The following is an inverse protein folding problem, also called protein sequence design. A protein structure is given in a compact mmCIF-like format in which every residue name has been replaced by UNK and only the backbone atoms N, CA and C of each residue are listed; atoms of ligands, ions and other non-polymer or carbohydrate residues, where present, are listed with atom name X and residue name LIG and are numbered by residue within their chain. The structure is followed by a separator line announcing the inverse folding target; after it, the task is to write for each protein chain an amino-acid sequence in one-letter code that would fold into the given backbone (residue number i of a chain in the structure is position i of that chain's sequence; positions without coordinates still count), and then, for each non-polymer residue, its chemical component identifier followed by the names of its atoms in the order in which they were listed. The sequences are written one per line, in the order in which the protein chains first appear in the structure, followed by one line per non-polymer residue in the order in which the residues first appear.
data_IF_431071806412
#
_entry.id   IF_431071806412
#
_cell.length_a   1.000
_cell.length_b   1.000
_cell.length_c   1.000
_cell.angle_alpha   90.00
_cell.angle_beta   90.00
_cell.angle_gamma   90.00
#
_symmetry.space_group_name_H-M   'P 1'
#
loop_
_entity.id
_entity.type
_entity.pdbx_description
1 polymer ?
#
# COMPACT_ATOMS: atom_id res chain seq x y z
N UNK A 1 -2.96 12.87 4.40
CA UNK A 1 -1.77 12.91 4.58
C UNK A 1 -0.84 11.94 4.30
N UNK A 2 0.67 12.42 3.91
CA UNK A 2 1.50 11.78 3.54
C UNK A 2 2.76 11.53 4.15
N UNK A 3 3.12 10.17 4.45
CA UNK A 3 4.21 9.52 5.08
C UNK A 3 5.36 8.48 4.02
N UNK A 4 6.53 9.38 4.62
CA UNK A 4 7.32 8.49 4.08
C UNK A 4 8.52 8.66 5.07
N UNK A 5 9.41 7.71 4.99
CA UNK A 5 10.59 6.97 5.39
C UNK A 5 12.24 5.55 4.63
N UNK A 6 13.00 5.70 5.21
CA UNK A 6 14.22 4.96 4.59
C UNK A 6 13.71 3.41 4.57
N UNK A 7 12.50 2.67 4.59
CA UNK A 7 11.74 1.63 4.68
C UNK A 7 10.88 1.05 3.76
N UNK A 8 11.22 0.04 2.97
CA UNK A 8 10.08 -0.29 1.78
C UNK A 8 9.22 -0.76 2.03
N UNK A 9 8.77 -0.93 3.93
CA UNK A 9 7.70 -1.18 4.30
C UNK A 9 6.69 -0.32 5.01
N UNK A 10 7.00 0.77 4.35
CA UNK A 10 6.36 2.28 4.87
C UNK A 10 5.06 2.47 4.39
N UNK A 11 4.42 1.58 3.18
CA UNK A 11 3.02 1.34 3.42
C UNK A 11 2.49 0.55 4.00
N UNK A 12 2.68 0.22 4.75
CA UNK A 12 1.77 -0.39 6.04
C UNK A 12 0.84 1.20 6.69
N UNK A 13 1.67 1.96 6.65
CA UNK A 13 0.94 2.94 7.19
C UNK A 13 -0.38 3.76 6.18
N UNK A 14 -0.49 3.12 4.67
CA UNK A 14 -1.67 3.02 3.85
C UNK A 14 -3.26 2.34 4.72
N UNK A 15 -2.49 1.84 5.76
CA UNK A 15 -3.61 1.16 6.18
C UNK A 15 -4.88 2.75 7.21
N UNK A 16 -3.89 3.57 7.53
CA UNK A 16 -4.84 5.08 8.12
C UNK A 16 -5.63 5.71 7.42
N UNK A 17 -5.48 5.37 6.14
CA UNK A 17 -6.25 6.35 4.73
C UNK A 17 -5.08 7.52 4.22
N UNK A 18 -4.00 7.03 4.37
CA UNK A 18 -2.57 7.97 3.91
C UNK A 18 -1.99 7.50 2.52
N UNK A 19 -0.53 8.32 1.94
CA UNK A 19 0.18 7.91 1.34
C UNK A 19 1.20 7.89 1.80
N UNK A 20 1.37 6.49 1.71
CA UNK A 20 2.68 6.18 2.56
C UNK A 20 3.86 4.93 1.56
N UNK A 21 4.58 5.58 1.10
CA UNK A 21 5.88 4.77 0.61
C UNK A 21 7.33 5.11 1.01
N UNK A 22 8.44 3.68 0.41
CA UNK A 22 9.59 4.29 1.58
C UNK A 22 10.34 4.92 0.38
N UNK A 23 11.33 5.87 0.49
CA UNK A 23 11.96 6.78 -0.35
C UNK A 23 13.47 6.90 0.04
N UNK A 24 14.43 6.28 -0.69
CA UNK A 24 16.07 6.68 -0.07
C UNK A 24 16.80 7.55 0.10
N UNK A 25 17.66 6.99 1.04
CA UNK A 25 18.23 7.73 2.22
C UNK A 25 18.38 9.37 1.43
N UNK A 26 19.15 9.48 0.32
CA UNK A 26 19.29 11.00 0.24
C UNK A 26 17.62 11.84 0.16
N UNK A 27 16.55 11.53 -0.32
CA UNK A 27 15.00 11.41 -0.41
C UNK A 27 15.11 12.33 1.22
N UNK A 28 14.96 11.07 1.90
CA UNK A 28 14.87 11.41 3.59
C UNK A 28 15.55 12.43 3.84
N UNK A 29 16.74 13.00 3.29
CA UNK A 29 17.52 13.90 3.71
C UNK A 29 16.69 15.22 3.52
N UNK A 30 16.63 15.14 1.67
CA UNK A 30 15.78 16.39 1.39
C UNK A 30 14.43 16.47 1.70
N UNK A 31 13.86 15.50 2.22
CA UNK A 31 12.36 15.47 2.97
C UNK A 31 12.68 16.43 3.99
N UNK A 32 13.79 16.28 5.55
CA UNK A 32 14.01 16.52 6.22
C UNK A 32 14.46 18.21 6.18
N UNK A 33 15.00 18.36 5.30
CA UNK A 33 15.70 20.10 5.42
C UNK A 33 14.46 20.77 4.03
N UNK A 34 13.38 20.07 3.40
CA UNK A 34 12.39 20.85 2.49
C UNK A 34 11.27 20.93 2.76
N UNK A 35 10.79 19.73 3.55
CA UNK A 35 9.40 18.97 3.73
C UNK A 35 8.98 18.72 2.32
N UNK A 36 9.41 18.62 1.22
CA UNK A 36 9.62 18.51 -0.30
C UNK A 36 9.91 17.47 -0.85
N UNK A 37 8.80 16.25 -1.50
CA UNK A 37 9.49 15.46 -2.40
C UNK A 37 9.21 15.28 -3.79
N UNK A 38 10.19 15.35 -4.65
CA UNK A 38 10.04 14.96 -6.14
C UNK A 38 9.07 13.82 -6.53
N UNK A 39 8.15 13.61 -6.96
CA UNK A 39 7.74 11.92 -7.22
C UNK A 39 6.93 12.11 -8.41
N UNK A 40 7.25 11.38 -9.05
CA UNK A 40 6.53 10.94 -10.67
C UNK A 40 4.79 10.48 -9.91
N UNK A 41 3.80 10.76 -10.29
CA UNK A 41 2.91 10.28 -10.37
C UNK A 41 2.71 8.90 -10.17
N UNK A 42 1.73 8.00 -9.39
CA UNK A 42 1.93 6.55 -9.95
C UNK A 42 0.42 6.76 -10.14
N UNK A 43 0.72 5.16 -11.07
CA UNK A 43 -0.66 5.15 -11.53
C UNK A 43 -1.56 4.17 -10.60
N UNK A 44 -3.04 4.24 -10.58
CA UNK A 44 -3.90 3.84 -9.73
C UNK A 44 -4.51 2.53 -9.94
N UNK A 45 -4.41 1.77 -8.92
CA UNK A 45 -4.77 0.14 -8.58
C UNK A 45 -5.77 -0.10 -7.77
N UNK A 46 -7.07 -0.32 -8.11
CA UNK A 46 -8.35 -0.63 -6.89
C UNK A 46 -8.31 -2.16 -7.18
N UNK A 47 -8.28 -2.81 -5.75
CA UNK A 47 -8.50 -3.95 -5.61
C UNK A 47 -10.14 -4.07 -4.53
N UNK A 48 -10.55 -4.89 -5.27
CA UNK A 48 -12.12 -4.63 -4.70
C UNK A 48 -12.26 -5.73 -3.79
N UNK A 49 -12.32 -6.16 -2.70
CA UNK A 49 -12.48 -7.28 -2.11
C UNK A 49 -14.30 -7.43 -1.14
N UNK A 50 -15.06 -8.24 -2.00
CA UNK A 50 -16.51 -8.80 -1.57
C UNK A 50 -16.96 -9.88 -1.02
N UNK A 51 -17.83 -9.99 0.12
CA UNK A 51 -18.17 -10.84 0.35
C UNK A 51 -18.42 -11.43 1.49
N UNK A 52 -18.47 -12.54 2.25
CA UNK A 52 -18.12 -12.97 3.40
C UNK A 52 -17.31 -14.43 3.65
N UNK A 53 -16.22 -14.05 4.41
CA UNK A 53 -14.98 -14.68 4.49
C UNK A 53 -15.30 -15.81 5.57
N UNK A 54 -14.87 -17.34 5.44
CA UNK A 54 -14.76 -18.36 6.22
C UNK A 54 -14.12 -18.21 7.92
N UNK A 55 -14.83 -18.74 8.70
CA UNK A 55 -14.22 -18.11 10.49
C UNK A 55 -12.76 -17.91 10.57
N UNK A 56 -11.92 -19.18 9.52
CA UNK A 56 -10.39 -18.76 10.21
C UNK A 56 -9.61 -18.40 8.92
N UNK A 57 -10.21 -17.39 7.67
CA UNK A 57 -9.79 -16.97 6.61
C UNK A 57 -9.36 -15.50 7.59
N UNK A 58 -8.04 -14.98 7.53
CA UNK A 58 -7.71 -13.65 8.21
C UNK A 58 -7.10 -12.76 7.15
N UNK A 59 -7.19 -11.41 7.15
CA UNK A 59 -5.94 -10.64 6.54
C UNK A 59 -5.13 -10.73 5.60
N UNK A 60 -4.46 -11.92 6.40
CA UNK A 60 -3.31 -12.18 6.24
C UNK A 60 -3.44 -13.31 4.61
N UNK A 61 -4.44 -14.09 4.68
CA UNK A 61 -4.82 -14.89 3.89
C UNK A 61 -5.26 -14.40 2.19
N UNK A 62 -5.94 -13.50 2.46
CA UNK A 62 -6.65 -12.68 1.50
C UNK A 62 -5.44 -11.84 0.95
N UNK A 63 -4.72 -10.93 1.37
CA UNK A 63 -3.44 -10.50 1.13
C UNK A 63 -2.35 -11.43 0.07
N UNK A 64 -2.40 -12.39 0.58
CA UNK A 64 -2.14 -13.59 0.24
C UNK A 64 -2.65 -13.57 -1.34
N UNK A 65 -3.55 -14.47 -1.37
CA UNK A 65 -4.54 -14.86 -2.27
C UNK A 65 -4.77 -13.58 -3.91
N UNK A 66 -4.26 -12.41 -3.24
CA UNK A 66 -4.03 -11.02 -4.09
C UNK A 66 -3.00 -11.12 -4.19
N UNK A 67 -1.59 -11.25 -3.75
CA UNK A 67 -0.20 -10.98 -4.44
C UNK A 67 -0.42 -12.63 -5.28
N UNK A 68 -0.46 -13.80 -4.90
CA UNK A 68 -0.64 -15.22 -5.92
C UNK A 68 -1.23 -14.69 -7.44
N UNK A 69 -2.43 -13.62 -7.30
CA UNK A 69 -3.11 -13.24 -8.18
C UNK A 69 -2.49 -12.31 -9.40
N UNK A 70 -1.63 -11.08 -8.84
CA UNK A 70 -0.92 -10.05 -9.12
C UNK A 70 0.18 -10.88 -9.81
N UNK A 71 0.90 -11.56 -9.22
CA UNK A 71 2.10 -11.97 -9.15
C UNK A 71 3.06 -11.09 -8.72
N UNK A 72 4.61 -11.40 -8.35
CA UNK A 72 5.33 -10.70 -7.63
C UNK A 72 5.84 -8.97 -8.17
N UNK A 73 5.75 -8.48 -9.11
CA UNK A 73 5.69 -7.50 -9.95
C UNK A 73 4.46 -6.97 -10.72
N UNK A 74 3.88 -7.35 -10.27
CA UNK A 74 1.72 -7.06 -10.79
C UNK A 74 1.07 -5.52 -10.47
N UNK A 75 1.75 -5.49 -9.18
CA UNK A 75 1.55 -3.88 -9.14
C UNK A 75 2.90 -2.75 -8.84
N UNK A 76 3.96 -3.07 -10.21
CA UNK A 76 5.14 -2.62 -10.47
C UNK A 76 4.47 -1.20 -10.56
N UNK A 77 4.88 0.69 -10.01
CA UNK A 77 4.34 1.56 -10.49
C UNK A 77 3.27 2.57 -10.02
N UNK A 78 2.18 1.47 -9.23
CA UNK A 78 0.75 1.62 -8.97
C UNK A 78 0.77 1.82 -7.43
N UNK A 79 0.35 2.92 -6.95
CA UNK A 79 -0.40 2.92 -5.45
C UNK A 79 -1.44 2.33 -5.45
N UNK A 80 -1.68 1.17 -4.83
CA UNK A 80 -2.62 0.32 -4.61
C UNK A 80 -3.45 0.73 -3.46
N UNK A 81 -5.10 0.44 -3.41
CA UNK A 81 -6.34 1.15 -2.41
C UNK A 81 -6.99 -0.25 -2.46
N UNK A 82 -7.13 -0.77 -1.41
CA UNK A 82 -8.05 -1.92 -0.91
C UNK A 82 -9.24 -1.20 -0.61
N UNK A 83 -10.91 -1.81 -1.24
CA UNK A 83 -11.91 -1.24 -1.19
C UNK A 83 -13.16 -3.05 -1.09
N UNK A 84 -14.13 -1.89 -0.68
CA UNK A 84 -15.04 -2.98 -0.21
C UNK A 84 -15.27 -3.41 1.20
N UNK A 85 -16.25 -4.72 1.28
CA UNK A 85 -16.89 -4.80 2.40
C UNK A 85 -16.60 -6.58 2.15
N UNK A 86 -15.44 -7.15 3.29
CA UNK A 86 -15.38 -8.38 3.19
C UNK A 86 -15.69 -9.25 4.93
N UNK A 87 -15.70 -8.40 5.37
CA UNK A 87 -15.74 -8.94 7.23
C UNK A 87 -17.10 -8.30 6.93
N UNK A 88 -18.10 -9.54 7.42
CA UNK A 88 -19.17 -8.83 8.62
C UNK A 88 -18.78 -9.47 9.61
N UNK A 89 -19.25 -8.49 10.99
CA UNK A 89 -19.45 -9.39 12.20
C UNK A 89 -20.71 -10.09 12.42
#
# INVERSE_FOLDING_TARGET
MTIVCGDSHTSTHGAFGTLAFGIGTSEVGLVLGTQCLVQAKPRQLRIHISGTRAEEVRAKDIILHVLQRLGANGAAGYFIEYAGLWWKI
#
